data_IF_640371712677
#
_entry.id   IF_640371712677
#
_cell.length_a   1.000
_cell.length_b   1.000
_cell.length_c   1.000
_cell.angle_alpha   90.00
_cell.angle_beta   90.00
_cell.angle_gamma   90.00
#
_symmetry.space_group_name_H-M   'P 1'
#
loop_
_entity.id
_entity.type
_entity.pdbx_description
1 polymer ?
#
# COMPACT_ATOMS: atom_id res chain seq x y z
N UNK A 1 -3.55 21.80 -5.82
CA UNK A 1 -4.18 20.52 -6.01
C UNK A 1 -4.57 19.68 -6.92
N UNK A 2 -4.20 18.28 -7.29
CA UNK A 2 -3.68 17.82 -8.14
C UNK A 2 -5.69 17.29 -8.52
N UNK A 3 -5.84 17.30 -9.54
CA UNK A 3 -7.48 17.59 -10.35
C UNK A 3 -7.78 15.62 -10.48
N UNK A 4 -8.64 15.69 -10.22
CA UNK A 4 -9.71 14.13 -10.17
C UNK A 4 -8.94 12.97 -11.24
N UNK A 5 -8.62 13.75 -12.86
CA UNK A 5 -8.00 12.83 -13.61
C UNK A 5 -6.69 12.28 -13.04
N UNK A 6 -5.72 13.57 -12.82
CA UNK A 6 -4.33 12.92 -12.29
C UNK A 6 -4.49 12.18 -11.04
N UNK A 7 -5.61 12.53 -9.86
CA UNK A 7 -5.30 11.39 -9.22
C UNK A 7 -5.85 9.98 -9.55
N UNK A 8 -6.55 9.79 -10.43
CA UNK A 8 -7.12 8.32 -11.60
C UNK A 8 -5.98 7.77 -11.42
N UNK A 9 -4.89 8.50 -12.53
CA UNK A 9 -3.88 8.28 -13.12
C UNK A 9 -2.68 8.07 -12.04
N UNK A 10 -2.72 8.53 -11.30
CA UNK A 10 -1.96 8.49 -10.12
C UNK A 10 -1.97 6.64 -9.25
N UNK A 11 -3.33 6.84 -8.68
CA UNK A 11 -4.26 5.56 -8.50
C UNK A 11 -3.27 4.17 -9.45
N UNK A 12 -3.74 4.59 -11.07
CA UNK A 12 -3.93 3.37 -11.62
C UNK A 12 -2.10 3.35 -11.49
N UNK A 13 -1.06 4.23 -11.79
CA UNK A 13 0.58 3.81 -11.29
C UNK A 13 0.82 2.93 -10.49
N UNK A 14 0.04 3.55 -9.38
CA UNK A 14 0.79 2.62 -8.25
C UNK A 14 0.05 1.26 -8.16
N UNK A 15 -1.00 1.03 -8.47
CA UNK A 15 -1.95 -0.70 -8.61
C UNK A 15 -0.89 -1.69 -9.72
N UNK A 16 -0.85 -0.58 -10.88
CA UNK A 16 -0.11 -1.48 -11.67
C UNK A 16 1.73 -1.79 -11.02
N UNK A 17 2.25 -0.29 -10.66
CA UNK A 17 3.45 -0.50 -10.52
C UNK A 17 3.73 -1.79 -8.90
N UNK A 18 2.77 -1.93 -8.45
CA UNK A 18 2.81 -2.84 -7.41
C UNK A 18 2.57 -3.89 -7.58
N UNK A 19 1.72 -4.40 -8.71
CA UNK A 19 1.50 -5.61 -9.07
C UNK A 19 2.72 -5.82 -10.08
N UNK A 20 3.21 -5.47 -10.60
CA UNK A 20 4.33 -5.69 -11.86
C UNK A 20 5.94 -5.42 -11.29
N UNK A 21 5.54 -4.46 -11.27
CA UNK A 21 7.11 -4.15 -10.31
C UNK A 21 7.95 -3.05 -11.97
N UNK A 22 6.60 -2.90 -12.45
CA UNK A 22 7.31 -2.41 -14.21
C UNK A 22 6.94 -0.67 -14.51
N UNK A 23 7.70 0.33 -14.62
CA UNK A 23 7.48 1.32 -15.03
C UNK A 23 5.74 1.79 -15.82
N UNK A 24 5.09 2.53 -15.81
CA UNK A 24 3.99 2.51 -16.47
C UNK A 24 3.37 3.74 -17.04
N UNK A 25 3.44 3.59 -18.32
CA UNK A 25 3.08 4.30 -19.84
C UNK A 25 1.73 4.66 -20.00
N UNK A 26 1.91 6.15 -20.79
CA UNK A 26 0.26 6.82 -20.78
C UNK A 26 -0.44 5.20 -21.70
N UNK A 27 -0.16 4.69 -22.71
CA UNK A 27 -0.44 3.89 -23.05
C UNK A 27 -1.14 2.68 -22.17
N UNK A 28 -0.64 1.95 -21.23
CA UNK A 28 -1.20 1.19 -20.46
C UNK A 28 -2.45 1.69 -19.79
N UNK A 29 -1.93 3.42 -19.26
CA UNK A 29 -3.40 4.17 -18.51
C UNK A 29 -4.51 4.25 -19.30
N UNK A 30 -4.29 4.35 -20.76
CA UNK A 30 -5.43 4.45 -22.05
C UNK A 30 -6.00 2.70 -22.20
N UNK A 31 -4.96 1.73 -21.96
CA UNK A 31 -6.18 0.55 -21.56
C UNK A 31 -6.54 0.06 -20.14
N UNK A 32 -6.06 0.88 -19.32
CA UNK A 32 -6.87 0.33 -18.21
C UNK A 32 -8.27 1.53 -17.88
N UNK A 33 -8.80 2.42 -18.56
CA UNK A 33 -9.62 2.77 -18.95
C UNK A 33 -9.69 4.67 -18.74
N UNK A 34 -8.40 5.41 -18.53
CA UNK A 34 -8.22 6.60 -18.93
C UNK A 34 -9.27 7.23 -20.20
N UNK A 35 -10.18 7.56 -20.60
CA UNK A 35 -10.80 8.07 -21.72
C UNK A 35 -10.03 9.70 -21.80
N UNK A 36 -8.53 9.34 -22.13
CA UNK A 36 -7.66 10.67 -22.51
C UNK A 36 -6.55 10.19 -23.90
N UNK A 37 -6.40 10.92 -24.70
CA UNK A 37 -5.22 11.16 -25.72
C UNK A 37 -4.18 11.04 -24.56
N UNK A 38 -3.29 10.02 -25.50
CA UNK A 38 -1.51 9.76 -24.83
C UNK A 38 -0.79 10.78 -24.45
N UNK A 39 -1.18 12.07 -25.21
CA UNK A 39 -0.41 13.62 -25.34
C UNK A 39 -0.86 14.10 -23.81
N UNK A 40 -2.32 14.25 -23.45
CA UNK A 40 -2.93 14.44 -22.67
C UNK A 40 -2.31 14.14 -20.92
N UNK A 41 -2.80 12.68 -20.95
CA UNK A 41 -2.09 11.03 -20.14
C UNK A 41 -0.85 11.86 -19.73
N UNK A 42 0.40 12.32 -20.45
CA UNK A 42 1.86 12.14 -20.48
C UNK A 42 1.84 13.53 -20.11
N UNK A 43 0.94 15.25 -20.14
CA UNK A 43 0.97 15.89 -20.17
C UNK A 43 0.39 15.83 -18.41
N UNK A 44 0.00 15.04 -18.20
CA UNK A 44 -0.79 14.54 -16.41
C UNK A 44 0.15 14.14 -15.71
N UNK A 45 1.03 13.18 -15.78
CA UNK A 45 2.19 12.41 -15.81
C UNK A 45 3.07 13.19 -15.71
N UNK A 46 3.39 14.60 -16.05
CA UNK A 46 4.49 15.06 -15.82
C UNK A 46 4.26 16.06 -14.76
N UNK A 47 2.89 16.49 -14.81
CA UNK A 47 2.11 17.56 -13.33
C UNK A 47 2.70 16.90 -11.90
N UNK A 48 2.00 15.38 -11.96
CA UNK A 48 2.45 14.89 -11.16
C UNK A 48 3.63 14.46 -11.04
N UNK A 49 4.35 14.43 -11.82
CA UNK A 49 6.37 14.18 -11.35
C UNK A 49 6.53 16.04 -10.61
N UNK A 50 6.12 16.81 -11.02
CA UNK A 50 6.28 17.97 -10.69
C UNK A 50 5.88 18.43 -9.58
N UNK A 51 4.93 17.78 -8.84
CA UNK A 51 4.31 17.88 -7.85
C UNK A 51 4.95 16.60 -7.02
N UNK A 52 6.03 15.95 -7.42
CA UNK A 52 7.15 15.11 -6.50
C UNK A 52 6.38 13.33 -6.31
N UNK A 53 5.01 13.40 -7.01
CA UNK A 53 4.33 12.31 -6.41
C UNK A 53 4.98 11.15 -7.14
N UNK A 54 5.03 11.42 -8.58
CA UNK A 54 6.01 10.23 -9.65
C UNK A 54 7.28 10.59 -9.84
N UNK A 55 8.19 9.75 -9.82
CA UNK A 55 9.26 9.34 -10.79
C UNK A 55 9.74 8.93 -12.36
N UNK A 56 10.39 9.46 -12.74
CA UNK A 56 11.02 8.83 -14.15
C UNK A 56 12.06 8.08 -13.77
N UNK A 57 12.20 6.90 -14.71
CA UNK A 57 13.23 5.88 -14.91
C UNK A 57 14.20 6.12 -15.55
N UNK A 58 15.60 6.17 -15.77
CA UNK A 58 16.18 6.44 -16.80
C UNK A 58 16.29 5.85 -17.94
N UNK A 59 15.75 4.45 -17.85
CA UNK A 59 15.52 3.35 -18.99
C UNK A 59 13.83 3.58 -19.98
N UNK A 60 13.29 4.45 -19.40
CA UNK A 60 12.10 4.58 -19.90
C UNK A 60 11.11 5.34 -20.04
N UNK A 61 10.32 5.44 -20.69
CA UNK A 61 8.94 6.78 -21.35
C UNK A 61 7.78 6.81 -19.82
N UNK A 62 8.32 5.50 -18.87
CA UNK A 62 7.07 5.64 -18.11
C UNK A 62 7.07 6.05 -16.77
N UNK A 63 6.59 5.87 -16.00
CA UNK A 63 6.59 6.39 -14.38
C UNK A 63 6.75 5.40 -13.76
N UNK A 64 6.91 5.54 -12.48
CA UNK A 64 7.20 5.12 -11.32
C UNK A 64 6.42 5.81 -9.62
N UNK A 65 5.50 5.75 -8.71
CA UNK A 65 5.59 6.17 -7.72
C UNK A 65 6.45 6.57 -6.84
N UNK A 66 6.86 7.71 -6.77
CA UNK A 66 7.60 8.03 -5.64
C UNK A 66 7.39 7.71 -3.74
N UNK A 67 8.16 7.66 -2.94
CA UNK A 67 7.49 7.63 -1.42
C UNK A 67 6.24 8.65 -1.34
N UNK A 68 6.58 9.74 -1.49
CA UNK A 68 5.28 11.23 -1.89
C UNK A 68 3.96 10.37 -2.13
N UNK A 69 4.06 9.85 -3.41
CA UNK A 69 3.03 9.19 -4.14
C UNK A 69 2.30 8.24 -3.56
N UNK A 70 3.33 7.46 -2.91
CA UNK A 70 2.75 6.29 -2.03
C UNK A 70 1.64 6.93 -0.93
N UNK A 71 2.17 7.66 0.05
CA UNK A 71 1.80 8.80 1.22
C UNK A 71 0.81 9.41 0.71
N UNK A 72 0.78 9.98 -0.42
CA UNK A 72 -0.43 10.63 -0.92
C UNK A 72 -1.78 9.73 -1.49
N UNK A 73 -1.48 8.57 -1.66
CA UNK A 73 -2.54 7.46 -2.67
C UNK A 73 -2.74 6.92 -0.94
N UNK A 74 -2.40 6.57 -0.17
CA UNK A 74 -2.83 5.84 1.27
C UNK A 74 -3.81 7.01 2.27
N UNK A 75 -3.34 7.99 1.98
CA UNK A 75 -3.92 9.27 2.81
C UNK A 75 -4.95 10.10 2.05
N UNK A 76 -5.52 10.21 0.79
CA UNK A 76 -6.12 9.91 0.16
C UNK A 76 -7.51 9.67 -0.53
N UNK A 77 -6.44 8.99 -1.29
CA UNK A 77 -6.76 7.61 -2.43
C UNK A 77 -7.37 6.45 -2.40
N UNK A 78 -6.99 5.89 -1.08
CA UNK A 78 -7.23 4.65 -0.89
C UNK A 78 -8.94 4.45 -0.05
N UNK A 79 -9.50 3.32 -0.98
CA UNK A 79 -10.45 3.32 0.17
C UNK A 79 -10.18 2.21 0.98
N UNK A 80 -10.82 2.03 2.11
CA UNK A 80 -11.16 0.83 2.69
C UNK A 80 -11.72 -0.20 2.12
N UNK A 81 -10.80 -0.72 2.06
CA UNK A 81 -12.08 -2.39 1.53
C UNK A 81 -12.35 -2.22 2.61
N UNK A 82 -13.72 -2.93 2.49
CA UNK A 82 -14.76 -4.00 3.20
C UNK A 82 -13.98 -5.72 3.39
N UNK A 83 -13.83 -5.54 4.71
CA UNK A 83 -13.55 -7.11 4.92
C UNK A 83 -14.19 -8.07 4.82
N UNK A 84 -14.20 -8.94 3.75
CA UNK A 84 -15.15 -10.00 3.98
C UNK A 84 -16.09 -10.54 5.21
N UNK A 85 -16.86 -10.76 5.32
CA UNK A 85 -17.61 -11.35 6.32
C UNK A 85 -16.58 -12.74 6.93
N UNK A 86 -16.04 -13.77 6.10
CA UNK A 86 -15.60 -14.61 6.76
C UNK A 86 -14.02 -14.18 7.05
N UNK A 87 -13.68 -13.67 6.62
CA UNK A 87 -12.30 -12.17 7.43
C UNK A 87 -12.42 -12.47 8.46
N UNK A 88 -13.77 -11.71 9.19
CA UNK A 88 -14.21 -10.98 9.76
C UNK A 88 -14.40 -12.00 10.61
N UNK A 89 -14.92 -13.20 10.98
CA UNK A 89 -15.34 -14.50 11.36
C UNK A 89 -13.59 -14.59 12.09
N UNK A 90 -12.89 -14.97 11.31
CA UNK A 90 -11.79 -15.63 11.63
C UNK A 90 -10.89 -14.52 12.64
N UNK A 91 -10.78 -13.24 12.35
CA UNK A 91 -10.36 -12.26 13.06
C UNK A 91 -11.35 -12.52 14.71
N UNK A 92 -12.05 -12.69 14.79
CA UNK A 92 -13.38 -12.48 15.96
C UNK A 92 -12.77 -13.66 16.56
N UNK A 93 -12.65 -15.09 15.90
CA UNK A 93 -12.16 -16.21 16.80
C UNK A 93 -11.23 -16.16 16.75
N UNK A 94 -9.90 -15.51 16.54
CA UNK A 94 -8.48 -15.62 16.87
C UNK A 94 -8.38 -14.82 17.80
N UNK A 95 -8.94 -13.80 18.44
CA UNK A 95 -9.75 -13.15 19.68
C UNK A 95 -10.35 -13.12 20.61
N UNK A 96 -10.88 -14.39 20.33
CA UNK A 96 -12.12 -14.81 20.82
C UNK A 96 -11.75 -15.97 22.29
N UNK A 97 -10.47 -15.81 22.45
CA UNK A 97 -9.79 -16.97 23.32
C UNK A 97 -9.25 -16.14 24.78
N UNK A 98 -9.06 -16.23 25.79
CA UNK A 98 -8.99 -15.71 26.95
C UNK A 98 -7.40 -15.78 27.15
N UNK A 99 -6.85 -14.58 26.71
CA UNK A 99 -5.60 -14.13 26.81
C UNK A 99 -4.65 -14.13 28.53
N UNK A 100 -3.89 -14.63 28.71
CA UNK A 100 -3.10 -14.29 30.39
C UNK A 100 -2.31 -13.91 30.11
N UNK A 101 -1.38 -13.03 28.99
CA UNK A 101 -0.46 -12.02 28.92
C UNK A 101 -0.15 -11.53 27.24
N UNK A 102 -0.25 -10.20 27.68
CA UNK A 102 0.23 -9.06 26.51
C UNK A 102 0.68 -10.40 25.38
N UNK A 103 2.05 -10.89 25.83
CA UNK A 103 2.60 -11.43 24.70
C UNK A 103 1.73 -12.07 23.94
N UNK A 104 1.12 -12.69 24.27
CA UNK A 104 -0.29 -14.02 23.87
C UNK A 104 -0.58 -13.08 22.60
N UNK A 105 -1.33 -11.55 23.27
CA UNK A 105 -2.06 -11.12 22.43
C UNK A 105 -0.96 -10.22 20.88
N UNK A 106 0.33 -9.74 21.32
CA UNK A 106 0.48 -9.53 20.51
C UNK A 106 1.21 -10.45 19.77
N UNK A 107 1.63 -12.06 20.07
CA UNK A 107 1.77 -13.29 18.89
C UNK A 107 0.38 -13.28 18.02
N UNK A 108 -0.63 -13.43 18.93
CA UNK A 108 -2.22 -13.93 18.18
C UNK A 108 -2.14 -12.68 16.87
N UNK A 109 -2.01 -11.61 17.32
CA UNK A 109 -2.25 -10.41 16.11
C UNK A 109 -0.83 -10.52 15.24
N UNK A 110 0.23 -10.84 15.60
CA UNK A 110 1.53 -10.84 13.93
C UNK A 110 0.86 -12.66 13.45
N UNK A 111 0.32 -13.81 14.11
CA UNK A 111 -0.29 -14.74 13.25
C UNK A 111 -0.83 -13.69 12.34
N UNK A 112 -2.03 -13.39 13.00
CA UNK A 112 -3.53 -13.14 12.43
C UNK A 112 -3.14 -12.37 11.08
N UNK A 113 -2.64 -10.87 11.20
CA UNK A 113 -2.00 -10.10 10.49
C UNK A 113 -1.03 -11.07 8.98
N UNK A 114 -0.40 -11.95 9.60
CA UNK A 114 0.57 -12.43 8.53
C UNK A 114 -0.61 -13.60 7.68
N UNK A 115 -1.58 -14.15 8.33
CA UNK A 115 -2.01 -15.10 7.72
C UNK A 115 -3.29 -14.10 6.65
N UNK A 116 -3.81 -13.03 6.63
CA UNK A 116 -4.92 -12.04 6.44
C UNK A 116 -4.26 -11.94 5.23
N UNK A 117 -2.93 -11.23 5.35
CA UNK A 117 -1.88 -9.97 4.58
C UNK A 117 -0.79 -11.35 3.52
N UNK A 118 -0.92 -12.20 3.87
CA UNK A 118 0.24 -13.22 3.32
C UNK A 118 1.73 -12.81 3.32
N UNK A 119 1.94 -11.49 4.56
CA UNK A 119 3.19 -11.16 4.59
C UNK A 119 3.99 -11.61 5.60
N UNK A 120 5.25 -11.58 5.72
CA UNK A 120 5.72 -12.01 7.25
C UNK A 120 5.56 -10.77 8.29
N UNK A 121 5.15 -11.08 9.35
CA UNK A 121 5.24 -9.72 10.46
C UNK A 121 6.49 -10.43 11.53
N UNK A 122 7.93 -9.54 11.95
CA UNK A 122 8.23 -9.32 12.97
C UNK A 122 7.70 -8.44 13.73
N UNK A 123 7.19 -8.72 15.17
CA UNK A 123 7.50 -8.40 16.11
C UNK A 123 8.57 -8.02 17.39
N UNK A 124 8.86 -6.55 17.68
CA UNK A 124 10.06 -6.20 18.31
C UNK A 124 9.20 -6.58 19.53
N UNK A 125 9.67 -7.15 20.95
CA UNK A 125 9.31 -7.06 21.86
C UNK A 125 10.26 -6.33 22.71
N UNK A 126 10.26 -5.32 23.75
CA UNK A 126 11.18 -4.63 24.65
C UNK A 126 11.79 -6.06 25.31
N UNK A 127 12.69 -6.19 25.72
CA UNK A 127 13.26 -7.51 27.04
C UNK A 127 12.55 -6.47 28.03
N UNK A 128 12.36 -7.84 28.98
CA UNK A 128 11.53 -7.28 30.03
C UNK A 128 12.40 -7.21 31.13
N UNK A 129 11.76 -6.28 31.94
CA UNK A 129 13.02 -5.54 33.20
C UNK A 129 13.25 -7.06 33.95
N UNK A 130 12.96 -7.99 33.56
CA UNK A 130 13.54 -9.62 34.69
C UNK A 130 14.48 -9.99 33.85
N UNK A 131 15.16 -9.48 32.39
CA UNK A 131 15.76 -10.03 31.63
C UNK A 131 16.98 -9.43 31.92
N UNK A 132 17.34 -8.23 32.68
CA UNK A 132 17.97 -7.29 32.47
C UNK A 132 18.74 -7.91 34.24
N UNK A 133 17.65 -8.34 34.86
CA UNK A 133 18.29 -8.92 36.43
C UNK A 133 19.13 -10.35 36.58
N UNK A 134 19.20 -11.23 35.45
CA UNK A 134 19.65 -12.13 35.30
C UNK A 134 21.28 -12.25 34.48
N UNK A 135 22.03 -11.06 34.98
CA UNK A 135 23.23 -10.83 34.10
C UNK A 135 24.07 -10.54 34.92
#
# INVERSE_FOLDING_TARGET
MITERQQNILRLIIQNYTNTGLPVGSKKLMEDGIASSSATIRNDMKALEEYGLLAKTHSSSGRIPSMAGYRYYVDHLLQPTQVEENELRRIRQSFGKEFHEINDIIRQSAETLSELTSYTCLLYTSPSPRDYAAS
#
